data_IF_358935826557
#
_entry.id   IF_358935826557
#
_cell.length_a   1.000
_cell.length_b   1.000
_cell.length_c   1.000
_cell.angle_alpha   90.00
_cell.angle_beta   90.00
_cell.angle_gamma   90.00
#
_symmetry.space_group_name_H-M   'P 1'
#
loop_
_entity.id
_entity.type
_entity.pdbx_description
1 polymer ?
#
# COMPACT_ATOMS: atom_id res chain seq x y z
N UNK A 1 7.59 24.84 23.22
CA UNK A 1 5.95 24.34 23.23
C UNK A 1 5.25 24.75 22.27
N UNK A 2 5.32 23.90 21.64
CA UNK A 2 4.77 23.65 19.93
C UNK A 2 3.02 23.55 20.60
N UNK A 3 2.88 25.31 20.20
CA UNK A 3 1.35 25.50 20.71
C UNK A 3 -0.13 24.17 19.77
N UNK A 4 -0.79 23.55 20.45
CA UNK A 4 -1.90 22.51 19.70
C UNK A 4 -2.81 23.81 18.54
N UNK A 5 -2.38 25.11 18.49
CA UNK A 5 -2.66 26.01 16.95
C UNK A 5 -1.61 25.35 15.90
N UNK A 6 -0.98 24.78 16.28
CA UNK A 6 0.21 24.33 14.76
C UNK A 6 -0.65 22.86 14.33
N UNK A 7 -0.98 22.42 14.96
CA UNK A 7 -1.58 21.01 14.09
C UNK A 7 -3.01 21.07 14.09
N UNK A 8 -3.67 22.18 14.81
CA UNK A 8 -5.18 22.40 14.18
C UNK A 8 -4.84 23.49 12.89
N UNK A 9 -3.90 24.44 12.70
CA UNK A 9 -4.17 25.10 11.71
C UNK A 9 -3.09 24.38 10.21
N UNK A 10 -2.36 23.72 10.66
CA UNK A 10 -2.13 22.46 9.49
C UNK A 10 -3.31 21.59 8.69
N UNK A 11 -4.27 21.05 9.98
CA UNK A 11 -5.10 20.36 9.73
C UNK A 11 -6.41 21.04 9.05
N UNK A 12 -6.26 22.29 9.09
CA UNK A 12 -7.38 22.79 8.63
C UNK A 12 -7.13 23.42 6.76
N UNK A 13 -5.44 23.46 6.29
CA UNK A 13 -5.30 23.89 5.45
C UNK A 13 -4.97 22.40 4.62
N UNK A 14 -4.63 21.73 4.87
CA UNK A 14 -4.76 20.35 4.53
C UNK A 14 -6.18 20.13 3.91
N UNK A 15 -7.28 20.66 4.61
CA UNK A 15 -8.65 20.08 3.74
C UNK A 15 -8.61 21.34 2.54
N UNK A 16 -8.22 22.32 3.36
CA UNK A 16 -8.79 23.27 2.08
C UNK A 16 -8.03 23.37 0.95
N UNK A 17 -6.76 22.77 0.79
CA UNK A 17 -5.81 22.20 -0.26
C UNK A 17 -5.96 20.89 -0.91
N UNK A 18 -7.07 20.27 -0.26
CA UNK A 18 -7.13 19.13 -0.60
C UNK A 18 -8.85 19.45 -1.25
N UNK A 19 -10.09 20.08 -0.75
CA UNK A 19 -11.06 20.59 -1.66
C UNK A 19 -10.24 21.68 -3.29
N UNK A 20 -9.41 22.42 -3.34
CA UNK A 20 -8.76 22.76 -4.58
C UNK A 20 -8.08 21.48 -5.52
N UNK A 21 -8.24 19.91 -5.60
CA UNK A 21 -8.36 19.12 -6.14
C UNK A 21 -6.83 18.95 -6.57
N UNK A 22 -5.79 19.25 -5.57
CA UNK A 22 -4.45 18.73 -5.84
C UNK A 22 -4.67 17.47 -4.66
N UNK A 23 -3.57 16.28 -5.30
CA UNK A 23 -3.14 15.05 -4.89
C UNK A 23 -2.94 15.03 -3.73
N UNK A 24 -3.66 14.17 -2.85
CA UNK A 24 -3.85 14.25 -1.44
C UNK A 24 -2.75 13.35 -0.79
N UNK A 25 -1.56 12.61 -1.77
CA UNK A 25 -0.71 12.40 -1.16
C UNK A 25 0.52 13.24 -1.40
N UNK A 26 1.12 14.41 -2.28
CA UNK A 26 1.79 15.59 -2.33
C UNK A 26 1.30 16.38 -0.82
N UNK A 27 0.23 16.78 -1.10
CA UNK A 27 -0.29 17.94 -0.07
C UNK A 27 -0.20 17.44 1.25
N UNK A 28 -0.38 16.27 1.72
CA UNK A 28 0.04 15.58 2.80
C UNK A 28 1.69 15.65 3.24
N UNK A 29 2.32 15.05 1.92
CA UNK A 29 3.98 15.19 2.63
C UNK A 29 4.16 16.28 2.49
N UNK A 30 3.88 17.54 1.55
CA UNK A 30 4.16 18.23 1.44
C UNK A 30 3.66 19.41 2.84
N UNK A 31 2.49 19.59 3.48
CA UNK A 31 2.49 20.26 4.44
C UNK A 31 3.10 19.78 5.48
N UNK A 32 3.12 18.39 5.38
CA UNK A 32 3.62 17.61 7.21
C UNK A 32 4.95 17.69 7.02
N UNK A 33 5.49 18.24 5.95
CA UNK A 33 7.24 18.66 6.06
C UNK A 33 7.43 19.85 6.65
N UNK A 34 6.60 20.40 6.12
CA UNK A 34 6.43 21.98 6.49
C UNK A 34 6.57 22.47 7.55
N UNK A 35 5.26 21.73 8.46
CA UNK A 35 4.59 22.15 9.28
C UNK A 35 5.43 20.96 10.52
N UNK A 36 6.03 19.92 9.93
CA UNK A 36 7.03 19.35 11.05
C UNK A 36 8.38 19.62 11.36
N UNK A 37 9.03 20.72 10.15
CA UNK A 37 9.89 21.56 10.39
C UNK A 37 9.98 22.60 10.90
N UNK A 38 8.94 23.48 10.63
CA UNK A 38 8.59 24.59 11.57
C UNK A 38 8.59 23.79 13.18
N UNK A 39 7.71 23.02 13.66
CA UNK A 39 7.36 22.43 14.67
C UNK A 39 8.67 21.99 15.82
N UNK A 40 9.67 21.24 14.99
CA UNK A 40 10.90 20.76 15.48
C UNK A 40 12.26 21.84 15.51
N UNK A 41 11.89 22.64 15.11
CA UNK A 41 12.79 23.68 14.65
C UNK A 41 13.55 24.71 15.97
N UNK A 42 14.14 23.73 16.89
CA UNK A 42 15.44 24.86 17.57
C UNK A 42 16.08 25.25 17.30
N UNK A 43 16.37 26.70 17.84
CA UNK A 43 17.38 27.62 17.53
C UNK A 43 18.95 27.61 18.25
N UNK A 44 18.72 26.31 18.75
CA UNK A 44 20.34 25.34 18.64
C UNK A 44 21.00 24.43 17.84
N UNK A 45 20.29 24.16 16.82
CA UNK A 45 20.87 22.79 16.01
C UNK A 45 20.87 23.36 14.75
N UNK A 46 21.52 23.02 13.85
CA UNK A 46 21.70 22.89 12.41
C UNK A 46 20.28 22.60 11.93
N UNK A 47 20.15 23.81 10.44
CA UNK A 47 18.42 23.42 9.85
C UNK A 47 18.61 22.38 9.34
N UNK A 48 19.77 21.33 8.76
CA UNK A 48 19.66 19.84 8.67
C UNK A 48 19.62 19.14 9.40
N UNK A 49 20.00 19.35 10.54
CA UNK A 49 20.03 17.98 11.73
C UNK A 49 17.93 18.28 12.43
N UNK A 50 17.25 18.94 11.72
CA UNK A 50 16.06 18.51 12.21
C UNK A 50 15.16 17.45 12.07
N UNK A 51 14.22 16.82 13.05
CA UNK A 51 14.13 15.57 13.04
C UNK A 51 13.06 14.86 12.21
N UNK A 52 12.39 16.03 11.88
CA UNK A 52 11.59 15.73 10.35
C UNK A 52 12.01 15.07 9.81
N UNK A 53 13.11 15.24 9.09
CA UNK A 53 13.73 14.73 7.70
C UNK A 53 14.12 13.15 7.99
N UNK A 54 14.67 12.75 9.54
CA UNK A 54 15.04 11.30 9.52
C UNK A 54 13.36 10.67 9.92
N UNK A 55 12.39 11.06 10.40
CA UNK A 55 11.15 10.61 10.32
C UNK A 55 10.73 10.37 9.38
N UNK A 56 10.85 11.53 8.19
CA UNK A 56 10.30 11.00 6.50
C UNK A 56 11.50 9.79 5.74
N UNK A 57 12.21 9.85 6.15
CA UNK A 57 12.98 8.49 5.99
C UNK A 57 13.03 7.43 6.32
N UNK A 58 12.84 7.47 7.54
CA UNK A 58 11.97 6.59 8.24
C UNK A 58 10.83 5.87 7.93
N UNK A 59 9.78 6.73 7.58
CA UNK A 59 8.27 6.40 7.35
C UNK A 59 8.82 5.81 5.73
N UNK A 60 9.50 6.49 5.56
CA UNK A 60 9.72 6.23 3.77
C UNK A 60 10.28 4.70 3.59
N UNK A 61 11.35 4.32 4.47
CA UNK A 61 12.06 2.89 4.71
C UNK A 61 10.54 2.24 5.01
N UNK A 62 9.81 2.03 6.06
CA UNK A 62 8.79 1.06 6.21
C UNK A 62 7.76 0.75 5.15
N UNK A 63 7.94 1.94 4.77
CA UNK A 63 6.87 1.97 3.01
C UNK A 63 7.68 0.63 2.24
N UNK A 64 8.81 0.97 1.67
CA UNK A 64 9.56 0.19 1.44
C UNK A 64 9.58 -1.48 1.52
N UNK A 65 9.95 -1.52 3.04
CA UNK A 65 9.68 -2.65 3.56
C UNK A 65 8.71 -3.72 3.92
N UNK A 66 7.72 -2.95 3.44
CA UNK A 66 6.41 -2.97 3.49
C UNK A 66 6.03 -4.53 2.82
N UNK A 67 5.59 -5.80 3.57
CA UNK A 67 5.53 -7.00 3.42
C UNK A 67 4.34 -7.06 2.14
N UNK A 68 3.22 -6.33 2.19
CA UNK A 68 2.18 -5.91 1.13
C UNK A 68 2.59 -5.77 -0.13
N UNK A 69 3.72 -4.47 0.11
CA UNK A 69 4.08 -4.40 -1.19
C UNK A 69 5.04 -5.08 -2.16
N UNK A 70 5.84 -5.72 -1.77
CA UNK A 70 6.70 -6.74 -2.11
C UNK A 70 5.66 -7.94 -2.39
N UNK A 71 4.32 -8.80 -1.77
CA UNK A 71 3.58 -9.62 -2.07
C UNK A 71 2.95 -9.82 -3.31
N UNK A 72 2.71 -8.48 -3.64
CA UNK A 72 2.37 -8.10 -5.02
C UNK A 72 2.85 -8.68 -6.58
N UNK A 73 3.99 -8.20 -6.52
CA UNK A 73 4.68 -8.51 -8.17
C UNK A 73 5.23 -10.27 -7.60
N UNK A 74 5.37 -10.86 -6.62
CA UNK A 74 5.52 -12.24 -6.23
C UNK A 74 4.31 -13.12 -6.66
N UNK A 75 2.59 -12.20 -6.46
CA UNK A 75 1.84 -13.35 -6.36
C UNK A 75 1.57 -12.87 -8.05
N UNK A 76 1.74 -11.87 -8.70
CA UNK A 76 2.04 -11.81 -10.14
C UNK A 76 3.06 -12.82 -11.12
N UNK A 77 4.04 -13.15 -10.12
CA UNK A 77 4.78 -13.86 -10.60
C UNK A 77 4.73 -15.86 -10.25
N UNK A 78 4.08 -15.72 -9.32
CA UNK A 78 2.86 -17.00 -9.18
C UNK A 78 1.84 -17.40 -10.36
N UNK A 79 1.40 -16.58 -10.52
CA UNK A 79 0.42 -16.12 -11.63
C UNK A 79 0.95 -16.67 -12.72
N UNK A 80 2.08 -15.83 -13.50
CA UNK A 80 2.03 -16.26 -15.12
C UNK A 80 3.34 -16.99 -14.79
N UNK A 81 4.10 -18.00 -13.86
CA UNK A 81 4.14 -19.11 -13.67
C UNK A 81 3.48 -20.55 -14.09
N UNK A 82 2.59 -20.23 -13.45
CA UNK A 82 1.28 -21.22 -13.35
C UNK A 82 1.03 -21.25 -14.64
N UNK A 83 0.61 -19.89 -15.22
CA UNK A 83 0.19 -20.29 -16.81
C UNK A 83 0.86 -20.53 -17.57
N UNK A 84 1.97 -20.07 -17.95
CA UNK A 84 2.95 -21.00 -18.54
C UNK A 84 3.40 -22.04 -18.56
N UNK A 85 3.16 -22.91 -17.06
CA UNK A 85 3.54 -23.94 -16.75
C UNK A 85 2.65 -25.06 -17.67
N UNK A 86 1.59 -24.67 -18.25
CA UNK A 86 0.66 -25.67 -18.69
C UNK A 86 0.36 -26.24 -17.67
N UNK A 87 0.10 -26.07 -16.01
CA UNK A 87 -0.07 -26.72 -15.23
C UNK A 87 -1.80 -26.93 -14.98
N UNK A 88 -1.99 -25.07 -15.67
CA UNK A 88 -3.35 -24.96 -15.14
C UNK A 88 -4.45 -26.06 -16.09
N UNK A 89 -3.80 -26.14 -17.49
CA UNK A 89 -4.74 -27.09 -18.46
C UNK A 89 -4.40 -28.71 -17.58
N UNK A 90 -3.26 -28.76 -17.25
CA UNK A 90 -3.14 -30.28 -16.59
C UNK A 90 -4.08 -30.34 -15.18
N UNK A 91 -4.05 -29.11 -14.41
CA UNK A 91 -5.30 -29.42 -13.07
C UNK A 91 -6.50 -29.31 -13.68
N UNK A 92 -6.86 -28.51 -14.51
CA UNK A 92 -8.33 -28.45 -15.01
C UNK A 92 -8.22 -29.92 -15.71
N UNK A 93 -8.15 -30.53 -16.56
CA UNK A 93 -7.73 -32.02 -17.02
C UNK A 93 -8.17 -33.01 -16.00
N UNK A 94 -7.59 -33.22 -14.96
CA UNK A 94 -7.15 -34.14 -13.90
C UNK A 94 -9.05 -33.74 -13.05
N UNK A 95 -8.84 -32.09 -13.09
CA UNK A 95 -10.53 -32.31 -11.92
C UNK A 95 -11.43 -32.56 -12.86
N UNK A 96 -11.57 -32.69 -14.29
CA UNK A 96 -12.61 -32.96 -15.03
C UNK A 96 -12.78 -34.74 -15.02
N UNK A 97 -11.61 -35.56 -15.24
CA UNK A 97 -11.40 -36.72 -15.09
C UNK A 97 -11.49 -37.42 -13.09
N UNK A 98 -11.35 -36.08 -12.70
CA UNK A 98 -11.95 -36.96 -10.95
C UNK A 98 -13.22 -36.60 -11.10
N UNK A 99 -14.19 -35.68 -11.56
CA UNK A 99 -15.55 -35.53 -11.51
C UNK A 99 -16.49 -35.69 -12.28
N UNK A 100 -15.59 -37.08 -13.51
CA UNK A 100 -16.20 -37.54 -14.66
C UNK A 100 -17.64 -38.05 -14.24
N UNK A 101 -17.78 -38.98 -13.38
CA UNK A 101 -19.20 -39.36 -12.59
C UNK A 101 -20.20 -38.17 -12.19
N UNK A 102 -20.11 -36.72 -12.06
CA UNK A 102 -21.14 -35.88 -11.29
C UNK A 102 -21.79 -35.05 -11.99
N UNK A 103 -23.07 -35.05 -12.75
CA UNK A 103 -23.26 -34.13 -13.99
C UNK A 103 -23.38 -32.29 -12.71
N UNK A 104 -22.77 -31.51 -13.88
CA UNK A 104 -22.74 -30.25 -13.30
C UNK A 104 -21.48 -30.06 -12.35
N UNK A 105 -20.23 -31.47 -12.45
CA UNK A 105 -18.75 -30.85 -11.80
C UNK A 105 -18.25 -29.82 -11.80
N UNK A 106 -18.09 -28.78 -13.18
CA UNK A 106 -17.16 -27.33 -13.26
C UNK A 106 -17.68 -26.52 -12.50
N UNK A 107 -19.16 -26.63 -12.05
CA UNK A 107 -19.65 -25.62 -11.26
C UNK A 107 -19.59 -25.67 -9.89
N UNK A 108 -19.78 -27.37 -9.37
CA UNK A 108 -19.43 -27.49 -7.81
C UNK A 108 -17.65 -27.23 -7.75
N UNK A 109 -16.77 -27.35 -8.76
CA UNK A 109 -15.38 -27.17 -8.49
C UNK A 109 -15.07 -25.56 -8.54
N UNK A 110 -15.65 -25.07 -9.09
CA UNK A 110 -15.41 -23.55 -9.22
C UNK A 110 -15.91 -23.11 -7.80
N UNK A 111 -17.39 -23.24 -7.46
CA UNK A 111 -17.70 -22.47 -6.02
C UNK A 111 -16.41 -22.79 -4.77
N UNK A 112 -16.32 -24.34 -5.17
CA UNK A 112 -15.50 -25.03 -3.84
C UNK A 112 -14.06 -24.14 -3.83
N UNK A 113 -13.84 -23.85 -5.28
CA UNK A 113 -12.17 -22.88 -5.05
C UNK A 113 -12.81 -21.94 -4.80
N UNK A 114 -13.95 -20.97 -5.00
CA UNK A 114 -14.00 -19.07 -4.97
C UNK A 114 -14.11 -19.54 -3.80
N UNK A 115 -14.73 -20.23 -3.09
CA UNK A 115 -14.97 -20.18 -1.13
C UNK A 115 -13.75 -20.22 -0.24
N UNK A 116 -12.98 -21.04 -0.89
CA UNK A 116 -11.76 -20.73 -0.04
C UNK A 116 -10.73 -19.69 -0.74
#
# INVERSE_FOLDING_TARGET
MSDPALGLTMLMLIVVVIVMGFPTAFTLMGLGMFFGFYAFYNPAEHWIDNRVFDLMVQRTYGAMTNDVLISIPLFVLMGYVMERGALVDKMFYSIQLSFRRVPASLAIATLIVCTF
#
